data_IF_316477713068
#
_entry.id   IF_316477713068
#
_cell.length_a   1.000
_cell.length_b   1.000
_cell.length_c   1.000
_cell.angle_alpha   90.00
_cell.angle_beta   90.00
_cell.angle_gamma   90.00
#
_symmetry.space_group_name_H-M   'P 1'
#
loop_
_entity.id
_entity.type
_entity.pdbx_description
1 polymer ?
#
# COMPACT_ATOMS: atom_id res chain seq x y z
N UNK A 1 60.82 17.63 -18.90
CA UNK A 1 58.72 17.76 -18.90
C UNK A 1 58.66 16.62 -18.04
N UNK A 2 58.02 16.37 -17.06
CA UNK A 2 56.65 15.58 -16.51
C UNK A 2 56.54 15.58 -15.02
N UNK A 3 57.05 16.41 -14.25
CA UNK A 3 56.87 16.02 -12.64
C UNK A 3 55.38 16.59 -12.91
N UNK A 4 55.54 18.15 -13.06
CA UNK A 4 54.54 19.01 -12.72
C UNK A 4 53.14 18.41 -13.17
N UNK A 5 53.44 17.73 -14.56
CA UNK A 5 51.97 17.39 -15.77
C UNK A 5 51.25 16.41 -14.83
N UNK A 6 52.66 14.88 -14.40
CA UNK A 6 51.97 13.93 -13.48
C UNK A 6 50.99 14.35 -12.28
N UNK A 7 51.67 15.11 -11.62
CA UNK A 7 51.17 15.92 -10.09
C UNK A 7 49.63 16.21 -10.66
N UNK A 8 49.57 17.01 -11.85
CA UNK A 8 48.03 17.55 -12.27
C UNK A 8 47.24 16.79 -13.16
N UNK A 9 47.58 15.97 -13.58
CA UNK A 9 46.86 14.44 -13.64
C UNK A 9 46.13 13.98 -12.51
N UNK A 10 47.49 13.50 -11.58
CA UNK A 10 46.81 12.31 -10.45
C UNK A 10 46.23 12.99 -9.36
N UNK A 11 46.48 14.86 -9.64
CA UNK A 11 45.12 15.51 -8.87
C UNK A 11 44.05 16.22 -9.54
N UNK A 12 43.89 15.70 -11.12
CA UNK A 12 42.17 15.62 -11.81
C UNK A 12 41.89 14.49 -11.59
N UNK A 13 42.38 13.20 -11.63
CA UNK A 13 41.93 11.76 -11.35
C UNK A 13 41.36 11.57 -9.76
N UNK A 14 41.86 12.19 -9.24
CA UNK A 14 41.53 11.59 -7.45
C UNK A 14 39.96 12.70 -7.53
N UNK A 15 40.37 14.09 -7.81
CA UNK A 15 39.06 14.92 -7.57
C UNK A 15 37.66 14.65 -8.75
N UNK A 16 38.20 13.40 -9.67
CA UNK A 16 37.22 13.21 -10.74
C UNK A 16 36.36 12.10 -9.66
N UNK A 17 37.00 10.95 -9.54
CA UNK A 17 36.90 9.70 -8.06
C UNK A 17 35.96 10.63 -6.76
N UNK A 18 36.41 11.43 -6.66
CA UNK A 18 35.91 12.30 -5.32
C UNK A 18 34.53 12.48 -5.78
N UNK A 19 34.17 13.30 -6.87
CA UNK A 19 33.26 13.81 -6.94
C UNK A 19 32.42 12.31 -7.70
N UNK A 20 32.88 11.18 -8.44
CA UNK A 20 31.90 10.20 -8.69
C UNK A 20 31.54 9.44 -7.77
N UNK A 21 31.82 9.36 -6.18
CA UNK A 21 31.97 8.72 -4.74
C UNK A 21 31.01 9.71 -4.57
N UNK A 22 30.73 11.11 -4.49
CA UNK A 22 30.10 11.82 -3.65
C UNK A 22 28.59 11.67 -4.61
N UNK A 23 28.16 11.48 -5.84
CA UNK A 23 27.39 11.08 -6.89
C UNK A 23 26.86 10.24 -6.13
N UNK A 24 27.24 8.82 -6.13
CA UNK A 24 26.97 7.75 -5.66
C UNK A 24 26.53 7.52 -4.07
N UNK A 25 26.83 8.57 -3.27
CA UNK A 25 26.80 8.35 -2.19
C UNK A 25 25.74 9.44 -1.83
N UNK A 26 25.33 10.39 -2.28
CA UNK A 26 24.08 11.17 -2.00
C UNK A 26 22.84 9.94 -2.61
N UNK A 27 22.63 9.24 -1.40
CA UNK A 27 20.82 8.71 -1.47
C UNK A 27 20.13 10.23 -1.42
N UNK A 28 19.61 10.03 -3.12
CA UNK A 28 18.47 11.12 -3.53
C UNK A 28 17.93 11.21 -1.77
N UNK A 29 18.29 12.49 -0.92
CA UNK A 29 17.44 13.22 -0.12
C UNK A 29 16.02 13.49 -0.77
N UNK A 30 14.88 12.13 -0.74
CA UNK A 30 14.08 12.29 -1.13
C UNK A 30 13.88 13.38 0.03
N UNK A 31 13.48 14.65 -0.58
CA UNK A 31 13.04 16.05 -0.41
C UNK A 31 11.23 15.83 -0.53
N UNK A 32 10.74 15.13 -0.87
CA UNK A 32 9.13 15.07 -0.60
C UNK A 32 8.95 15.74 0.46
N UNK A 33 8.55 16.74 0.70
CA UNK A 33 7.54 17.01 1.45
C UNK A 33 6.86 15.76 2.26
N UNK A 34 7.12 15.13 3.25
CA UNK A 34 6.86 13.39 3.28
C UNK A 34 4.83 13.63 3.98
N UNK A 35 3.99 14.29 2.99
CA UNK A 35 2.22 13.48 3.39
C UNK A 35 2.35 12.33 3.60
N UNK A 36 2.44 12.17 5.02
CA UNK A 36 1.93 11.21 5.24
C UNK A 36 0.44 10.80 5.18
N UNK A 37 0.42 9.49 4.66
CA UNK A 37 -0.66 8.69 3.86
C UNK A 37 -2.24 8.66 5.04
N UNK A 38 -3.02 9.12 4.62
CA UNK A 38 -4.44 9.61 6.19
C UNK A 38 -4.54 7.59 5.96
N UNK A 39 -4.87 6.76 5.16
CA UNK A 39 -4.76 5.40 5.42
C UNK A 39 -3.78 4.68 5.20
N UNK A 40 -3.09 3.76 5.18
CA UNK A 40 -1.62 2.38 4.86
C UNK A 40 -2.80 1.44 5.13
N UNK A 41 -2.79 0.62 3.71
CA UNK A 41 -2.92 -1.10 4.16
C UNK A 41 -2.73 -1.66 2.94
N UNK A 42 -1.97 -2.73 3.94
CA UNK A 42 -0.99 -3.81 3.20
C UNK A 42 -1.43 -5.34 2.77
N UNK A 43 -1.68 -6.03 1.85
CA UNK A 43 -2.52 -7.23 1.21
C UNK A 43 -1.86 -7.89 -0.23
N UNK A 44 -2.83 -8.39 -0.80
CA UNK A 44 -2.49 -8.94 -1.89
C UNK A 44 -3.55 -8.20 -2.95
N UNK A 45 -3.10 -7.52 -3.31
CA UNK A 45 -3.81 -6.71 -4.46
C UNK A 45 -3.46 -7.36 -6.00
N UNK A 46 -5.33 -7.68 -6.36
CA UNK A 46 -5.31 -8.21 -7.61
C UNK A 46 -6.05 -7.66 -8.48
N UNK A 47 -5.77 -7.50 -10.00
CA UNK A 47 -6.81 -6.87 -10.72
C UNK A 47 -6.22 -5.44 -11.00
N UNK A 48 -5.10 -4.90 -10.86
CA UNK A 48 -4.76 -3.77 -10.82
C UNK A 48 -3.53 -3.82 -11.58
N UNK A 49 -3.71 -3.68 -13.15
CA UNK A 49 -2.85 -3.00 -14.33
C UNK A 49 -1.50 -2.82 -13.65
N UNK A 50 -0.42 -3.20 -14.30
CA UNK A 50 1.21 -2.96 -13.85
C UNK A 50 1.53 -3.83 -12.42
N UNK A 51 0.47 -4.14 -11.75
CA UNK A 51 0.45 -5.04 -10.35
C UNK A 51 0.95 -6.46 -10.31
N UNK A 52 2.31 -6.98 -9.93
CA UNK A 52 2.28 -8.47 -9.84
C UNK A 52 0.86 -8.81 -8.61
N UNK A 53 0.34 -10.06 -9.11
CA UNK A 53 -0.64 -10.50 -8.17
C UNK A 53 -0.39 -11.16 -6.73
N UNK A 54 1.13 -11.58 -7.03
CA UNK A 54 1.35 -12.52 -5.83
C UNK A 54 2.30 -11.50 -4.94
N UNK A 55 2.74 -10.46 -5.34
CA UNK A 55 3.17 -9.87 -4.07
C UNK A 55 2.53 -8.94 -3.49
N UNK A 56 2.94 -8.60 -2.05
CA UNK A 56 2.38 -8.76 -1.07
C UNK A 56 2.71 -6.54 -1.92
N UNK A 57 1.28 -6.25 -1.59
CA UNK A 57 1.06 -4.65 -2.44
C UNK A 57 0.49 -3.72 -1.13
N UNK A 58 0.89 -2.52 -1.20
CA UNK A 58 0.48 -1.40 -0.12
C UNK A 58 -0.59 -0.43 -0.94
N UNK A 59 -1.31 -0.37 -0.72
CA UNK A 59 -2.48 0.86 -0.77
C UNK A 59 -1.98 1.49 0.48
N UNK A 60 -1.82 2.96 0.11
CA UNK A 60 -1.76 4.04 0.83
C UNK A 60 -2.85 5.71 0.00
N UNK A 61 -3.18 5.78 1.10
CA UNK A 61 -4.80 7.03 0.74
C UNK A 61 -4.35 8.23 0.72
N UNK A 62 -4.58 9.18 -0.06
CA UNK A 62 -4.02 10.17 0.24
C UNK A 62 -5.30 11.53 -0.06
N UNK A 63 -5.47 12.65 0.37
CA UNK A 63 -6.62 14.03 0.16
C UNK A 63 -7.26 13.41 -1.17
N UNK A 64 -6.49 13.47 -2.32
CA UNK A 64 -6.97 13.74 -3.49
C UNK A 64 -6.51 12.46 -4.19
N UNK A 65 -5.77 11.14 -4.00
CA UNK A 65 -5.66 9.78 -4.56
C UNK A 65 -5.35 8.69 -3.93
N UNK A 66 -5.34 7.19 -4.27
CA UNK A 66 -4.58 6.32 -3.82
C UNK A 66 -3.46 5.80 -4.67
N UNK A 67 -2.39 5.75 -3.98
CA UNK A 67 -1.24 5.21 -4.56
C UNK A 67 -1.08 4.24 -4.34
N UNK A 68 -1.01 2.55 -5.52
CA UNK A 68 -0.67 1.64 -5.23
C UNK A 68 0.61 0.96 -5.40
N UNK A 69 1.85 0.34 -4.34
CA UNK A 69 3.22 0.39 -4.78
C UNK A 69 3.60 1.27 -5.23
N UNK A 70 3.12 2.68 -5.44
CA UNK A 70 4.18 3.90 -5.41
C UNK A 70 3.93 3.70 -7.20
N UNK A 71 3.34 2.79 -7.83
CA UNK A 71 3.70 2.47 -9.45
C UNK A 71 1.83 3.00 -9.85
N UNK A 72 1.17 2.65 -9.28
CA UNK A 72 -0.23 3.02 -9.71
C UNK A 72 -1.02 4.01 -8.54
N UNK A 73 -1.54 5.22 -10.06
CA UNK A 73 -2.38 5.94 -8.85
C UNK A 73 -3.74 6.06 -9.53
N UNK A 74 -4.64 6.05 -8.52
CA UNK A 74 -6.04 6.05 -8.71
C UNK A 74 -6.43 7.63 -8.24
N UNK A 75 -7.13 8.46 -8.95
CA UNK A 75 -7.82 9.63 -8.46
C UNK A 75 -8.92 9.73 -7.32
N UNK A 76 -9.35 10.42 -6.35
CA UNK A 76 -10.45 10.20 -5.55
C UNK A 76 -11.69 10.09 -6.25
N UNK A 77 -11.40 11.14 -7.16
CA UNK A 77 -12.83 11.41 -8.10
C UNK A 77 -13.40 10.34 -9.13
N UNK A 78 -12.55 9.03 -9.34
CA UNK A 78 -12.72 8.13 -10.29
C UNK A 78 -13.18 7.21 -9.36
N UNK A 79 -12.94 7.13 -8.14
CA UNK A 79 -13.78 5.95 -7.28
C UNK A 79 -15.07 6.26 -7.10
N UNK A 80 -15.82 4.86 -7.38
CA UNK A 80 -17.06 4.77 -6.84
C UNK A 80 -17.72 4.52 -5.70
N UNK A 81 -16.92 3.31 -4.88
CA UNK A 81 -17.52 2.63 -3.72
C UNK A 81 -15.80 2.09 -3.34
N UNK A 82 -15.52 1.73 -2.15
CA UNK A 82 -15.28 1.34 -1.07
C UNK A 82 -16.12 -0.01 -0.53
N UNK A 83 -15.56 -1.63 -0.98
CA UNK A 83 -16.41 -2.48 -0.20
C UNK A 83 -15.29 -3.50 0.93
N UNK A 84 -15.62 -4.02 2.47
CA UNK A 84 -14.86 -4.69 3.02
C UNK A 84 -15.70 -5.93 3.37
N UNK A 85 -14.69 -6.78 3.33
CA UNK A 85 -15.67 -8.05 3.48
C UNK A 85 -14.86 -9.20 4.65
N UNK A 86 -14.85 -9.63 6.33
CA UNK A 86 -14.43 -10.22 6.89
C UNK A 86 -14.97 -11.91 6.70
N UNK A 87 -14.04 -12.44 6.13
CA UNK A 87 -13.82 -14.02 5.79
C UNK A 87 -13.80 -15.08 7.15
N UNK A 88 -14.62 -15.63 7.39
CA UNK A 88 -14.14 -16.63 8.77
C UNK A 88 -14.45 -17.86 8.15
N UNK A 89 -13.61 -18.73 8.55
CA UNK A 89 -13.28 -20.07 7.89
C UNK A 89 -13.11 -20.91 8.87
N UNK A 90 -13.55 -22.37 9.12
CA UNK A 90 -13.19 -22.62 9.96
C UNK A 90 -12.86 -24.47 9.31
N UNK A 91 -11.31 -24.34 10.44
CA UNK A 91 -10.58 -25.10 9.75
C UNK A 91 -10.51 -26.44 11.11
N UNK A 92 -9.90 -27.57 10.98
CA UNK A 92 -9.43 -28.38 11.97
C UNK A 92 -8.40 -27.94 12.80
N UNK A 93 -8.31 -27.86 14.16
CA UNK A 93 -6.93 -27.32 14.61
C UNK A 93 -5.85 -29.06 15.17
N UNK A 94 -5.22 -28.61 15.31
CA UNK A 94 -3.60 -29.78 15.59
C UNK A 94 -4.30 -30.42 16.63
N UNK A 95 -5.11 -30.56 16.88
CA UNK A 95 -5.93 -31.20 18.69
C UNK A 95 -7.40 -32.02 17.89
N UNK A 96 -7.84 -31.80 16.65
CA UNK A 96 -9.54 -31.89 16.12
C UNK A 96 -10.15 -31.19 16.28
N UNK A 97 -10.07 -30.48 16.93
CA UNK A 97 -11.28 -29.17 17.81
C UNK A 97 -11.77 -27.93 16.21
N UNK A 98 -12.55 -27.52 16.35
CA UNK A 98 -12.89 -26.60 14.84
C UNK A 98 -12.20 -25.11 15.30
N UNK A 99 -11.71 -24.86 14.71
CA UNK A 99 -10.61 -23.70 14.75
C UNK A 99 -10.89 -22.31 13.94
N UNK A 100 -12.18 -21.14 14.36
CA UNK A 100 -11.78 -20.01 13.03
C UNK A 100 -10.59 -19.21 12.92
N UNK A 101 -10.83 -19.33 11.73
CA UNK A 101 -9.54 -18.32 10.97
C UNK A 101 -10.06 -16.89 10.31
N UNK A 102 -9.81 -15.58 10.71
CA UNK A 102 -10.09 -15.03 9.43
C UNK A 102 -9.08 -14.29 8.94
N UNK A 103 -9.78 -13.87 7.82
CA UNK A 103 -9.39 -13.11 6.32
C UNK A 103 -10.54 -11.89 6.43
N UNK A 104 -9.69 -11.20 5.64
CA UNK A 104 -10.10 -9.65 5.01
C UNK A 104 -9.73 -9.39 3.55
N UNK A 105 -10.69 -8.52 2.76
CA UNK A 105 -11.15 -8.31 1.72
C UNK A 105 -11.49 -7.00 1.59
N UNK A 106 -10.86 -6.25 1.05
CA UNK A 106 -11.57 -4.65 0.59
C UNK A 106 -11.14 -4.70 -0.89
N UNK A 107 -12.21 -4.53 -1.64
CA UNK A 107 -12.57 -4.30 -2.94
C UNK A 107 -12.96 -2.76 -3.00
N UNK A 108 -12.19 -2.16 -4.39
CA UNK A 108 -12.35 -0.21 -4.52
C UNK A 108 -12.72 -0.71 -5.98
N UNK A 109 -14.12 0.04 -6.45
CA UNK A 109 -14.37 -0.10 -7.51
C UNK A 109 -14.08 1.65 -7.76
N UNK A 110 -13.40 2.03 -9.06
CA UNK A 110 -13.75 2.62 -10.02
C UNK A 110 -13.49 2.70 -11.28
N UNK A 111 -13.58 3.93 -11.93
CA UNK A 111 -13.64 3.89 -13.59
C UNK A 111 -12.64 4.39 -14.13
N UNK A 112 -12.14 2.99 -14.77
CA UNK A 112 -10.23 2.93 -15.31
C UNK A 112 -9.80 4.38 -16.17
N UNK A 113 -9.28 4.48 -17.49
CA UNK A 113 -9.15 5.45 -18.44
C UNK A 113 -9.79 5.90 -19.38
N UNK A 114 -9.98 4.15 -19.66
CA UNK A 114 -10.74 4.17 -20.77
C UNK A 114 -12.22 4.50 -20.53
N UNK A 115 -12.97 5.08 -19.39
CA UNK A 115 -14.13 5.08 -19.03
C UNK A 115 -15.07 3.80 -18.44
N UNK A 116 -14.41 2.58 -17.96
CA UNK A 116 -14.63 1.57 -17.97
C UNK A 116 -14.67 1.18 -16.46
N UNK A 117 -15.68 0.85 -15.37
CA UNK A 117 -15.43 0.42 -14.52
C UNK A 117 -14.80 -0.59 -14.52
N UNK A 118 -13.90 -1.26 -13.46
CA UNK A 118 -12.80 -1.46 -12.77
C UNK A 118 -12.71 -1.80 -11.28
N UNK A 119 -12.26 -2.23 -10.80
CA UNK A 119 -12.19 -3.20 -9.36
C UNK A 119 -10.76 -3.26 -8.74
N UNK A 120 -9.87 -3.02 -7.71
CA UNK A 120 -8.88 -3.52 -7.08
C UNK A 120 -9.51 -4.44 -5.80
N UNK A 121 -8.80 -5.71 -5.72
CA UNK A 121 -9.25 -6.60 -4.57
C UNK A 121 -7.86 -7.09 -3.72
N UNK A 122 -7.81 -6.16 -2.39
CA UNK A 122 -6.93 -6.66 -1.49
C UNK A 122 -7.09 -7.42 -0.44
N UNK A 123 -6.73 -8.86 -0.34
CA UNK A 123 -6.82 -9.25 0.32
C UNK A 123 -5.79 -10.25 1.90
N UNK A 124 -5.93 -10.14 2.62
CA UNK A 124 -5.04 -10.54 3.58
C UNK A 124 -4.16 -11.47 3.66
N UNK A 125 -2.83 -11.52 3.64
CA UNK A 125 -2.11 -12.37 2.93
C UNK A 125 -1.86 -13.94 3.65
N UNK A 126 -2.18 -13.75 5.20
CA UNK A 126 -2.00 -14.91 5.80
C UNK A 126 -3.49 -14.68 6.67
N UNK A 127 -4.23 -15.93 7.08
CA UNK A 127 -4.92 -15.92 8.53
C UNK A 127 -4.67 -15.07 9.71
N UNK A 128 -5.80 -14.42 10.33
CA UNK A 128 -5.81 -14.29 11.69
C UNK A 128 -4.95 -12.73 11.76
N UNK A 129 -4.50 -12.00 10.17
CA UNK A 129 -3.72 -11.01 10.79
C UNK A 129 -4.99 -9.27 11.14
N UNK A 130 -5.22 -9.71 12.37
CA UNK A 130 -6.29 -8.61 12.57
C UNK A 130 -6.20 -7.25 12.57
N UNK A 131 -4.91 -7.04 12.52
CA UNK A 131 -4.56 -5.24 12.20
C UNK A 131 -4.66 -5.12 10.91
N UNK A 132 -4.31 -6.14 9.55
CA UNK A 132 -4.75 -5.41 8.32
C UNK A 132 -6.37 -5.57 8.08
N UNK A 133 -6.61 -6.85 8.52
CA UNK A 133 -8.61 -6.59 8.48
C UNK A 133 -9.14 -5.33 9.35
N UNK A 134 -8.56 -4.96 10.18
CA UNK A 134 -8.74 -3.24 11.01
C UNK A 134 -8.39 -2.18 9.69
N UNK A 135 -7.39 -2.25 9.50
CA UNK A 135 -6.88 -1.09 8.50
C UNK A 135 -7.57 -1.50 7.14
N UNK A 136 -8.16 -2.65 6.51
CA UNK A 136 -8.96 -2.43 5.81
C UNK A 136 -10.55 -1.96 6.04
N UNK A 137 -11.37 -2.34 7.20
CA UNK A 137 -12.39 -1.70 7.51
C UNK A 137 -12.17 0.09 7.38
N UNK A 138 -10.96 0.24 7.86
CA UNK A 138 -10.97 1.67 8.26
C UNK A 138 -10.68 2.40 6.91
N UNK A 139 -10.29 2.00 6.49
CA UNK A 139 -9.90 2.79 4.84
C UNK A 139 -11.14 2.52 4.08
N UNK A 140 -12.31 1.31 3.87
CA UNK A 140 -13.22 1.45 3.27
C UNK A 140 -14.08 2.80 4.35
N UNK A 141 -14.34 2.79 5.23
CA UNK A 141 -14.48 3.82 5.87
C UNK A 141 -14.30 5.39 5.68
N UNK A 142 -13.28 5.48 5.82
CA UNK A 142 -12.64 6.68 5.21
C UNK A 142 -12.77 7.29 3.66
N UNK A 143 -12.40 6.50 2.89
CA UNK A 143 -12.80 6.45 1.09
C UNK A 143 -13.94 6.85 1.04
N UNK A 144 -15.44 5.76 2.04
CA UNK A 144 -16.47 6.38 1.51
C UNK A 144 -17.05 7.59 1.74
N UNK A 145 -16.79 7.76 3.26
CA UNK A 145 -16.88 8.99 4.04
C UNK A 145 -16.10 10.67 2.78
N UNK A 146 -15.08 9.96 2.66
CA UNK A 146 -14.37 11.23 1.41
C UNK A 146 -15.11 11.07 0.05
N UNK A 147 -16.02 10.41 -0.38
CA UNK A 147 -16.84 9.95 -1.64
C UNK A 147 -18.47 10.90 -1.28
N UNK A 148 -18.70 11.22 0.00
CA UNK A 148 -20.00 11.59 0.55
C UNK A 148 -21.17 10.24 0.39
N UNK A 149 -20.38 9.30 0.55
CA UNK A 149 -21.15 7.94 0.79
C UNK A 149 -21.25 7.57 1.84
N UNK A 150 -22.51 8.07 2.62
CA UNK A 150 -22.38 7.92 4.28
C UNK A 150 -22.71 6.19 4.32
N UNK A 151 -21.83 5.97 4.88
CA UNK A 151 -22.23 4.39 5.68
C UNK A 151 -23.65 4.36 5.68
N UNK A 152 -24.77 3.75 4.65
CA UNK A 152 -26.25 3.34 5.48
C UNK A 152 -26.11 1.64 6.58
N UNK A 153 -24.80 1.10 7.10
CA UNK A 153 -24.66 0.16 7.01
C UNK A 153 -24.36 0.22 8.48
N UNK A 154 -25.24 0.01 9.07
CA UNK A 154 -25.13 -0.82 10.57
C UNK A 154 -23.98 -0.23 11.83
N UNK A 155 -24.39 0.39 13.08
CA UNK A 155 -24.09 0.36 14.26
C UNK A 155 -23.65 -1.28 14.80
N UNK A 156 -23.54 -1.78 13.78
CA UNK A 156 -22.54 -3.40 14.44
C UNK A 156 -21.33 -2.82 15.02
N UNK A 157 -21.02 -2.40 16.01
CA UNK A 157 -20.29 -2.14 16.44
C UNK A 157 -20.21 -3.66 17.42
N UNK A 158 -19.23 -4.65 16.77
CA UNK A 158 -18.49 -5.55 17.63
C UNK A 158 -17.59 -5.13 18.32
N UNK A 159 -17.63 -5.13 19.87
CA UNK A 159 -16.54 -5.17 20.75
C UNK A 159 -16.08 -6.32 20.32
N UNK A 160 -14.63 -6.30 20.02
CA UNK A 160 -13.69 -7.66 19.95
C UNK A 160 -13.76 -7.91 21.66
N UNK A 161 -13.80 -8.80 22.01
CA UNK A 161 -13.52 -9.43 23.70
C UNK A 161 -12.25 -9.55 23.61
N UNK A 162 -11.37 -8.51 24.15
CA UNK A 162 -10.13 -8.50 24.50
C UNK A 162 -10.04 -10.22 25.59
N UNK A 163 -9.24 -11.71 24.89
CA UNK A 163 -8.84 -12.55 25.70
C UNK A 163 -7.87 -12.12 26.42
N UNK A 164 -8.06 -12.12 28.00
CA UNK A 164 -6.50 -12.06 28.97
C UNK A 164 -6.30 -13.33 28.94
#
# INVERSE_FOLDING_TARGET
MNLLIISFLAAAVLALLARLWFLKTNPRSDDQTVHKPIVSVTGQVKSAEGIDQVAISKIEMYEEHLLINRVAMIPLHRIQRAEFIKHVKNEKGVKGAPVQRYFGELTIHFTNKNGAEASIVCSTPKKNQFHHIYQYDVMKKTLNKALGIEDLQNHLAFREPYEL
#
